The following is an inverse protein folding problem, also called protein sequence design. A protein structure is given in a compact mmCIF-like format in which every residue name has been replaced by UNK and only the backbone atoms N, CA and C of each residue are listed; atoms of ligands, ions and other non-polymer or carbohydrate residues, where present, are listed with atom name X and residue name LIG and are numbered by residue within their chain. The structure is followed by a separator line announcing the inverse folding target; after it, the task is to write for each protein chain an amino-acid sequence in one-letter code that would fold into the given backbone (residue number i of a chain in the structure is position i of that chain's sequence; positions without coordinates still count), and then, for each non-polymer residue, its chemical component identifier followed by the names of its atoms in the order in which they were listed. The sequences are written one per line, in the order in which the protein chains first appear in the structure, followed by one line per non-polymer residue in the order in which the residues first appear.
data_IF_943183777259
#
_entry.id   IF_943183777259
#
_cell.length_a   1.000
_cell.length_b   1.000
_cell.length_c   1.000
_cell.angle_alpha   90.00
_cell.angle_beta   90.00
_cell.angle_gamma   90.00
#
_symmetry.space_group_name_H-M   'P 1'
#
loop_
_entity.id
_entity.type
_entity.pdbx_description
1 polymer ?
#
# COMPACT_ATOMS: atom_id res chain seq x y z
N UNK A 1 -17.17 -7.76 24.66
CA UNK A 1 -17.60 -8.97 23.63
C UNK A 1 -18.35 -8.36 22.35
N UNK A 2 -17.50 -7.90 20.93
CA UNK A 2 -17.75 -7.41 20.57
C UNK A 2 -17.64 -8.55 18.80
N UNK A 3 -19.00 -8.56 18.27
CA UNK A 3 -19.46 -9.10 17.39
C UNK A 3 -18.52 -9.50 16.08
N UNK A 4 -18.36 -10.40 15.77
CA UNK A 4 -17.97 -10.64 14.15
C UNK A 4 -19.09 -10.57 13.19
N UNK A 5 -19.06 -9.80 12.56
CA UNK A 5 -19.88 -9.76 11.06
C UNK A 5 -19.19 -10.80 10.28
N UNK A 6 -20.21 -11.73 9.99
CA UNK A 6 -19.63 -12.94 8.77
C UNK A 6 -20.85 -12.39 7.93
N UNK A 7 -20.29 -12.30 7.02
CA UNK A 7 -21.44 -11.75 5.91
C UNK A 7 -20.92 -12.20 4.23
N UNK A 8 -21.55 -12.96 3.33
CA UNK A 8 -21.26 -13.18 1.81
C UNK A 8 -20.89 -11.59 1.09
N UNK A 9 -21.47 -10.87 1.29
CA UNK A 9 -20.70 -9.85 0.81
C UNK A 9 -21.42 -8.11 1.36
N UNK A 10 -20.55 -7.18 1.35
CA UNK A 10 -21.01 -6.03 2.01
C UNK A 10 -21.22 -4.85 1.14
N UNK A 11 -22.57 -4.35 0.17
CA UNK A 11 -22.14 -3.02 -0.54
C UNK A 11 -22.93 -2.44 -0.44
N UNK A 12 -22.36 -1.04 -0.27
CA UNK A 12 -22.90 0.56 -0.09
C UNK A 12 -22.46 1.37 -0.61
N UNK A 13 -23.42 2.45 -0.88
CA UNK A 13 -23.28 3.81 -1.70
C UNK A 13 -22.16 4.81 -1.57
N UNK A 14 -22.08 4.97 -0.13
CA UNK A 14 -21.15 6.13 0.15
C UNK A 14 -19.94 5.62 1.42
N UNK A 15 -20.30 5.27 2.39
CA UNK A 15 -19.04 4.55 3.31
C UNK A 15 -19.40 3.37 3.96
N UNK A 16 -17.92 2.50 4.12
CA UNK A 16 -18.45 1.61 5.30
C UNK A 16 -17.31 1.33 6.13
N UNK A 17 -17.44 1.69 7.38
CA UNK A 17 -16.57 1.48 8.39
C UNK A 17 -16.68 0.00 9.45
N UNK A 18 -15.62 -0.90 9.46
CA UNK A 18 -15.82 -2.23 10.15
C UNK A 18 -14.47 -2.20 11.21
N UNK A 19 -14.99 -2.66 11.97
CA UNK A 19 -14.08 -3.05 13.30
C UNK A 19 -13.55 -4.64 13.47
N UNK A 20 -12.69 -5.13 12.63
CA UNK A 20 -12.62 -6.70 12.36
C UNK A 20 -13.53 -6.84 11.53
N UNK A 21 -12.81 -7.66 10.76
CA UNK A 21 -13.35 -8.22 9.61
C UNK A 21 -13.74 -9.75 8.49
N UNK A 22 -14.54 -10.33 8.30
CA UNK A 22 -14.17 -11.59 7.78
C UNK A 22 -15.39 -12.16 7.02
N UNK A 23 -15.41 -11.40 5.17
CA UNK A 23 -16.31 -11.33 4.14
C UNK A 23 -15.90 -11.88 3.03
N UNK A 24 -16.85 -12.26 2.55
CA UNK A 24 -15.47 -12.37 0.55
C UNK A 24 -15.46 -11.27 0.07
N UNK A 25 -16.78 -10.59 0.03
CA UNK A 25 -16.26 -9.29 -1.15
C UNK A 25 -16.91 -7.67 -0.27
N UNK A 26 -16.46 -6.65 -0.52
CA UNK A 26 -16.59 -5.54 0.03
C UNK A 26 -16.70 -4.75 -0.83
N UNK A 27 -17.52 -3.41 -1.36
CA UNK A 27 -17.89 -2.71 -2.39
C UNK A 27 -18.38 -1.93 -1.66
N UNK A 28 -17.99 -0.14 -1.67
CA UNK A 28 -18.50 0.79 -1.30
C UNK A 28 -18.06 2.08 -1.68
N UNK A 29 -17.78 3.10 -1.67
CA UNK A 29 -17.91 4.70 -2.47
C UNK A 29 -16.62 4.64 -1.60
N UNK A 30 -17.06 4.45 0.03
CA UNK A 30 -15.33 4.66 0.54
C UNK A 30 -15.64 4.04 1.93
N UNK A 31 -14.25 3.07 2.43
CA UNK A 31 -13.68 2.15 2.99
C UNK A 31 -12.71 2.34 4.06
N UNK A 32 -13.45 2.12 5.52
CA UNK A 32 -12.40 2.38 6.51
C UNK A 32 -12.08 1.00 7.04
N UNK A 33 -11.38 0.53 7.01
CA UNK A 33 -11.20 -1.15 8.30
C UNK A 33 -10.29 -0.49 9.15
N UNK A 34 -10.52 -0.97 10.50
CA UNK A 34 -9.81 -1.12 11.30
C UNK A 34 -9.41 -2.14 12.44
N UNK A 35 -8.18 -2.37 12.40
CA UNK A 35 -8.45 -3.99 12.80
C UNK A 35 -8.07 -4.81 12.00
N UNK A 36 -8.63 -6.22 11.98
CA UNK A 36 -8.27 -7.52 11.71
C UNK A 36 -8.77 -7.35 9.72
N UNK A 37 -8.47 -7.81 8.82
CA UNK A 37 -9.31 -8.03 7.68
C UNK A 37 -8.86 -9.41 7.21
N UNK A 38 -9.65 -10.31 6.44
CA UNK A 38 -9.69 -11.45 5.90
C UNK A 38 -10.96 -11.34 4.53
N UNK A 39 -10.50 -10.74 3.70
CA UNK A 39 -11.47 -10.70 2.40
C UNK A 39 -10.81 -11.17 1.32
N UNK A 40 -11.43 -11.52 -0.06
CA UNK A 40 -11.47 -12.14 -1.03
C UNK A 40 -11.11 -10.39 -1.88
N UNK A 41 -12.38 -9.98 -1.81
CA UNK A 41 -12.45 -8.46 -2.69
C UNK A 41 -12.73 -7.60 -2.00
N UNK A 42 -11.69 -6.47 -1.85
CA UNK A 42 -12.15 -5.02 -1.58
C UNK A 42 -11.93 -3.95 -2.70
N UNK A 43 -12.97 -3.19 -3.12
CA UNK A 43 -13.71 -2.14 -4.24
C UNK A 43 -13.46 -0.95 -3.89
N UNK A 44 -12.89 0.00 -3.32
CA UNK A 44 -14.06 1.15 -3.37
C UNK A 44 -13.12 2.08 -4.21
N UNK A 45 -13.71 3.68 -4.19
CA UNK A 45 -13.39 4.79 -4.30
C UNK A 45 -11.61 5.18 -3.71
N UNK A 46 -11.78 4.82 -2.51
CA UNK A 46 -10.98 5.69 -1.14
C UNK A 46 -11.27 4.20 -0.22
N UNK A 47 -10.39 3.73 -0.19
CA UNK A 47 -10.22 2.31 0.89
C UNK A 47 -8.86 2.84 1.84
N UNK A 48 -9.34 2.76 3.16
CA UNK A 48 -8.02 2.97 4.00
C UNK A 48 -7.99 1.94 5.16
N UNK A 49 -7.15 1.32 5.32
CA UNK A 49 -6.59 -0.32 5.95
C UNK A 49 -6.37 0.29 6.85
N UNK A 50 -6.21 0.44 8.24
CA UNK A 50 -5.93 0.72 9.56
C UNK A 50 -5.46 -0.73 10.63
N UNK A 51 -5.14 -1.61 10.24
CA UNK A 51 -5.03 -3.00 10.05
C UNK A 51 -3.98 -4.52 10.01
N UNK A 52 -3.86 -5.40 10.21
CA UNK A 52 -3.55 -6.59 9.74
C UNK A 52 -4.68 -7.60 9.30
N UNK A 53 -4.31 -8.72 8.46
CA UNK A 53 -4.76 -9.92 8.16
C UNK A 53 -4.48 -9.88 6.57
N UNK A 54 -5.09 -10.88 5.65
CA UNK A 54 -5.81 -11.42 4.13
C UNK A 54 -6.08 -10.55 3.41
N UNK A 55 -6.07 -10.19 2.18
CA UNK A 55 -6.83 -9.48 0.92
C UNK A 55 -6.52 -10.18 0.15
N UNK A 56 -7.30 -10.30 -0.85
CA UNK A 56 -6.66 -11.31 -2.42
C UNK A 56 -6.51 -10.32 -3.60
N UNK A 57 -7.59 -9.47 -3.18
CA UNK A 57 -7.72 -8.73 -4.07
C UNK A 57 -8.28 -7.25 -3.85
N UNK A 58 -7.57 -6.22 -3.71
CA UNK A 58 -8.06 -4.82 -3.65
C UNK A 58 -7.71 -3.66 -4.57
N UNK A 59 -9.00 -2.91 -4.78
CA UNK A 59 -9.11 -2.49 -5.81
C UNK A 59 -9.26 -0.87 -5.60
N UNK A 60 -8.86 0.15 -6.07
CA UNK A 60 -9.58 1.30 -5.95
C UNK A 60 -8.55 2.58 -6.64
N UNK A 61 -9.49 3.95 -6.48
CA UNK A 61 -8.77 4.96 -6.73
C UNK A 61 -7.47 5.65 -5.60
N UNK A 62 -7.89 5.46 -4.45
CA UNK A 62 -6.58 6.12 -3.35
C UNK A 62 -6.93 4.90 -2.50
N UNK A 63 -5.79 3.97 -2.32
CA UNK A 63 -5.41 3.15 -1.25
C UNK A 63 -4.59 3.37 0.12
N UNK A 64 -5.01 3.15 0.86
CA UNK A 64 -3.94 3.52 2.40
C UNK A 64 -3.91 2.19 3.23
N UNK A 65 -2.59 1.90 3.18
CA UNK A 65 -2.51 0.69 4.01
C UNK A 65 -1.59 0.98 4.87
N UNK A 66 -1.96 0.58 6.61
CA UNK A 66 -1.26 0.64 7.61
C UNK A 66 -1.47 -0.02 8.55
N UNK A 67 -0.69 -1.29 8.79
CA UNK A 67 -1.30 -2.78 9.60
C UNK A 67 -0.24 -1.62 11.40
N UNK A 68 -1.04 -1.88 12.01
CA UNK A 68 -0.35 -1.30 13.52
C UNK A 68 0.10 -2.18 13.89
N UNK A 69 -0.12 -3.75 14.16
CA UNK A 69 0.55 -4.65 15.49
C UNK A 69 0.45 -5.83 14.24
N UNK A 70 -0.51 -6.48 13.39
CA UNK A 70 -0.40 -7.57 12.87
C UNK A 70 -0.06 -7.23 11.37
N UNK A 71 0.73 -8.40 10.64
CA UNK A 71 0.95 -7.59 9.19
C UNK A 71 -0.07 -7.87 8.48
N UNK A 72 0.02 -7.00 7.58
CA UNK A 72 -1.15 -6.81 6.19
C UNK A 72 -1.00 -7.77 5.13
N UNK A 73 -0.96 -8.61 4.64
CA UNK A 73 -1.09 -9.49 3.16
C UNK A 73 -1.79 -9.09 2.32
N UNK A 74 -1.47 -8.62 0.84
CA UNK A 74 -2.28 -8.54 0.20
C UNK A 74 -1.73 -9.05 -1.21
N UNK A 75 -2.68 -10.27 -1.98
CA UNK A 75 -2.31 -10.51 -2.98
C UNK A 75 -2.12 -9.94 -4.05
N UNK A 76 -3.19 -9.39 -4.51
CA UNK A 76 -3.23 -8.25 -5.65
C UNK A 76 -3.70 -6.89 -5.31
N UNK A 77 -2.88 -5.93 -5.69
CA UNK A 77 -3.24 -4.60 -5.38
C UNK A 77 -3.08 -3.35 -6.55
N UNK A 78 -4.49 -3.30 -6.87
CA UNK A 78 -4.61 -2.09 -8.06
C UNK A 78 -5.08 -1.42 -7.64
N UNK A 79 -4.70 -0.45 -7.69
CA UNK A 79 -4.89 0.99 -6.94
C UNK A 79 -4.59 2.29 -7.90
N UNK A 80 -5.03 3.03 -8.50
CA UNK A 80 -4.41 4.75 -8.84
C UNK A 80 -2.77 5.06 -8.36
N UNK A 81 -3.66 5.64 -6.48
CA UNK A 81 -2.37 6.02 -5.68
C UNK A 81 -2.82 5.27 -4.76
N UNK A 82 -1.50 4.50 -4.32
CA UNK A 82 -1.23 3.77 -3.21
C UNK A 82 0.14 4.13 -2.07
N UNK A 83 -0.30 4.23 -0.87
CA UNK A 83 0.41 4.83 0.59
C UNK A 83 0.47 3.53 0.90
N UNK A 84 1.53 3.30 1.57
CA UNK A 84 1.87 1.59 2.32
C UNK A 84 2.83 2.33 3.11
N UNK A 85 2.33 1.89 4.55
CA UNK A 85 3.17 2.84 5.89
C UNK A 85 3.27 1.32 7.16
N UNK A 86 4.15 0.82 6.86
CA UNK A 86 4.44 -0.39 7.66
C UNK A 86 4.60 0.19 9.13
N UNK A 87 3.87 -0.06 10.11
CA UNK A 87 4.04 0.19 11.57
C UNK A 87 5.13 -0.88 12.35
N UNK A 88 4.56 -1.60 13.54
CA UNK A 88 5.00 -2.40 13.89
C UNK A 88 4.78 -3.70 12.69
N UNK A 89 3.59 -4.20 12.01
CA UNK A 89 3.21 -4.92 11.06
C UNK A 89 3.94 -4.79 10.32
N UNK A 90 4.11 -5.71 9.51
CA UNK A 90 4.99 -5.04 7.41
C UNK A 90 3.45 -5.75 7.00
N UNK A 91 4.00 -4.68 5.69
CA UNK A 91 3.12 -4.91 4.90
C UNK A 91 3.57 -6.04 3.24
N UNK A 92 3.37 -7.16 2.97
CA UNK A 92 3.62 -7.43 1.94
C UNK A 92 2.47 -7.30 0.84
N UNK A 93 2.68 -7.43 -0.33
CA UNK A 93 2.53 -6.99 -1.71
C UNK A 93 2.51 -8.07 -2.64
N UNK A 94 2.00 -9.38 -2.65
CA UNK A 94 2.34 -10.19 -4.07
C UNK A 94 2.50 -9.48 -5.29
N UNK A 95 1.41 -8.76 -5.61
CA UNK A 95 1.42 -8.64 -6.98
C UNK A 95 0.96 -6.56 -6.32
N UNK A 96 1.47 -5.72 -7.17
CA UNK A 96 1.38 -4.61 -6.88
C UNK A 96 1.10 -4.10 -8.12
N UNK A 97 0.19 -3.10 -8.73
CA UNK A 97 -0.28 -2.53 -9.31
C UNK A 97 -0.79 -0.94 -9.20
N UNK A 98 0.20 -0.02 -9.87
CA UNK A 98 -0.41 1.54 -9.06
C UNK A 98 -0.10 2.65 -10.06
N UNK A 99 -0.90 3.33 -10.42
CA UNK A 99 0.33 4.27 -11.06
C UNK A 99 0.71 5.45 -10.25
N UNK A 100 0.81 5.71 -8.85
CA UNK A 100 1.38 5.94 -8.26
C UNK A 100 1.17 5.38 -6.88
N UNK A 101 2.68 5.08 -6.12
CA UNK A 101 2.67 4.69 -5.20
C UNK A 101 3.84 5.52 -4.64
N UNK A 102 3.71 5.42 -2.85
CA UNK A 102 4.56 5.11 -1.68
C UNK A 102 4.80 3.89 -0.95
N UNK A 103 5.75 3.70 -0.84
CA UNK A 103 6.37 2.33 0.14
C UNK A 103 7.28 2.85 1.36
N UNK A 104 6.44 2.59 2.26
CA UNK A 104 7.82 2.57 3.56
C UNK A 104 7.35 1.21 4.49
N UNK A 105 8.61 0.63 4.78
CA UNK A 105 8.60 -0.43 5.64
C UNK A 105 7.50 -1.73 4.77
N UNK A 106 7.48 -1.72 3.18
CA UNK A 106 7.11 -2.80 2.79
C UNK A 106 7.44 -3.36 1.89
N UNK A 107 7.28 -5.04 1.81
CA UNK A 107 7.74 -5.68 0.76
C UNK A 107 6.81 -5.88 -0.60
N UNK A 108 7.28 -6.07 -1.54
CA UNK A 108 6.70 -6.18 -2.88
C UNK A 108 7.23 -7.19 -3.42
N UNK A 109 6.78 -8.09 -3.83
CA UNK A 109 7.42 -9.23 -4.85
C UNK A 109 6.59 -8.76 -6.27
N UNK A 110 6.09 -8.30 -6.71
CA UNK A 110 5.87 -8.21 -8.36
C UNK A 110 5.88 -6.06 -8.03
N UNK A 111 6.30 -5.35 -8.50
CA UNK A 111 5.82 -4.20 -8.60
C UNK A 111 5.54 -3.63 -10.38
N UNK A 112 4.54 -2.98 -10.69
CA UNK A 112 4.10 -2.42 -11.71
C UNK A 112 3.71 -1.22 -11.77
N UNK A 113 4.33 0.18 -12.05
CA UNK A 113 3.83 1.85 -12.08
C UNK A 113 4.17 2.55 -12.66
N UNK A 114 3.49 3.68 -12.49
CA UNK A 114 4.15 4.79 -13.60
C UNK A 114 5.38 5.61 -12.60
N UNK A 115 4.94 5.68 -11.20
CA UNK A 115 6.33 6.15 -10.32
C UNK A 115 5.84 5.42 -8.89
N UNK A 116 6.93 5.15 -8.72
CA UNK A 116 7.43 4.64 -7.37
C UNK A 116 8.14 5.20 -6.06
N UNK A 117 7.60 5.80 -4.86
CA UNK A 117 8.46 6.20 -3.91
C UNK A 117 9.02 5.28 -3.00
N UNK A 118 10.11 4.68 -2.64
CA UNK A 118 10.60 3.96 -2.05
C UNK A 118 11.25 4.54 -1.09
N UNK A 119 11.10 4.00 0.57
CA UNK A 119 11.20 4.69 1.52
C UNK A 119 11.95 3.61 2.36
N UNK A 120 12.88 3.78 3.89
CA UNK A 120 13.16 3.14 4.39
C UNK A 120 12.69 1.30 4.73
N UNK A 121 13.24 0.57 4.55
CA UNK A 121 12.87 -0.67 5.18
C UNK A 121 11.77 -1.36 4.15
N UNK A 122 11.75 -0.82 3.02
CA UNK A 122 10.79 -1.36 1.44
C UNK A 122 12.09 -2.21 1.22
N UNK A 123 11.49 -3.81 0.23
CA UNK A 123 12.05 -4.30 -0.90
C UNK A 123 11.00 -4.26 -1.91
N UNK A 124 11.30 -4.40 -3.25
CA UNK A 124 10.85 -4.79 -3.84
C UNK A 124 11.85 -6.05 -4.82
N UNK A 125 11.13 -7.73 -5.21
CA UNK A 125 12.10 -8.67 -5.65
C UNK A 125 11.80 -8.29 -7.24
N UNK A 126 10.87 -7.97 -7.54
CA UNK A 126 10.91 -8.00 -8.98
C UNK A 126 10.41 -6.55 -9.40
N UNK A 127 10.48 -5.23 -10.05
CA UNK A 127 10.13 -4.36 -10.68
C UNK A 127 9.83 -4.87 -12.19
N UNK A 128 8.68 -5.31 -12.68
CA UNK A 128 8.15 -5.91 -14.04
C UNK A 128 8.08 -4.18 -14.90
N UNK A 129 7.39 -3.42 -14.28
CA UNK A 129 7.34 -2.10 -14.89
C UNK A 129 7.02 -1.15 -14.04
N UNK A 130 8.40 0.27 -14.44
CA UNK A 130 8.21 1.54 -13.87
C UNK A 130 8.79 2.34 -14.70
N UNK A 131 7.86 3.86 -14.64
CA UNK A 131 8.38 4.85 -15.71
C UNK A 131 9.70 5.94 -14.96
N UNK A 132 9.55 5.94 -13.39
CA UNK A 132 9.95 6.16 -12.22
C UNK A 132 9.88 5.68 -10.77
N UNK A 133 11.03 5.47 -10.58
CA UNK A 133 11.69 5.17 -9.22
C UNK A 133 12.66 6.33 -8.61
N UNK A 134 11.83 6.58 -7.19
CA UNK A 134 12.96 7.48 -6.39
C UNK A 134 12.42 6.74 -5.13
N UNK A 135 13.99 6.62 -4.95
CA UNK A 135 14.61 6.15 -3.62
C UNK A 135 14.77 7.31 -2.65
N UNK A 136 13.99 7.58 -1.00
CA UNK A 136 13.99 8.18 0.04
C UNK A 136 15.02 7.73 0.60
N UNK A 137 15.39 6.53 0.50
CA UNK A 137 16.10 6.35 1.90
C UNK A 137 17.10 5.11 1.43
N UNK A 138 18.58 5.03 1.94
CA UNK A 138 19.63 3.63 1.62
C UNK A 138 19.34 2.21 1.65
N UNK A 139 17.96 2.11 2.49
CA UNK A 139 17.53 1.16 2.92
C UNK A 139 16.78 0.40 2.24
N UNK A 140 16.57 1.01 1.20
CA UNK A 140 15.08 0.51 0.20
C UNK A 140 16.10 -0.40 -0.96
N UNK A 141 15.71 -1.32 -1.28
CA UNK A 141 16.39 -2.03 -2.11
C UNK A 141 15.31 -2.92 -3.07
N UNK A 142 15.84 -3.37 -4.16
CA UNK A 142 15.50 -3.94 -5.60
C UNK A 142 16.08 -5.04 -5.58
N UNK A 143 15.62 -6.41 -6.09
CA UNK A 143 16.27 -7.45 -6.69
C UNK A 143 16.55 -7.92 -7.66
N UNK A 144 15.69 -7.62 -8.46
CA UNK A 144 15.78 -7.81 -10.25
C UNK A 144 14.62 -6.13 -10.36
N UNK A 145 15.45 -6.06 -11.60
CA UNK A 145 14.83 -4.99 -12.76
C UNK A 145 14.63 -5.85 -13.93
N UNK A 146 13.21 -6.28 -14.28
CA UNK A 146 13.49 -6.42 -15.77
C UNK A 146 13.16 -5.25 -16.82
N UNK A 147 13.83 -5.37 -18.09
CA UNK A 147 14.42 -4.55 -19.31
C UNK A 147 12.99 -3.55 -19.22
N UNK A 148 13.57 -1.96 -18.55
CA UNK A 148 12.23 -1.16 -18.77
C UNK A 148 12.24 -0.66 -20.02
N UNK A 149 10.97 0.28 -20.53
CA UNK A 149 10.64 0.88 -21.08
C UNK A 149 11.91 1.69 -21.31
N UNK A 150 12.55 2.32 -22.80
CA UNK A 150 13.56 3.66 -23.30
C UNK A 150 13.32 5.01 -22.20
N UNK A 151 13.90 5.69 -21.24
CA UNK A 151 13.26 6.53 -20.48
C UNK A 151 12.60 6.07 -19.07
N UNK A 152 12.57 5.24 -18.52
CA UNK A 152 12.64 4.91 -16.93
C UNK A 152 13.78 6.17 -15.80
N UNK A 153 13.22 6.17 -15.13
CA UNK A 153 14.09 7.48 -14.35
C UNK A 153 14.32 7.29 -13.03
N UNK A 154 15.58 6.81 -12.26
CA UNK A 154 15.85 6.36 -11.07
C UNK A 154 16.27 7.96 -10.90
N UNK A 155 15.82 8.06 -9.21
CA UNK A 155 16.07 9.37 -8.68
C UNK A 155 16.77 8.93 -7.20
N UNK A 156 17.24 9.44 -6.77
CA UNK A 156 17.84 9.28 -5.49
C UNK A 156 17.31 10.99 -4.47
N UNK A 157 16.24 11.02 -4.11
CA UNK A 157 15.91 12.20 -2.81
C UNK A 157 15.93 11.51 -1.54
N UNK A 158 16.73 12.10 -0.88
CA UNK A 158 17.11 11.83 1.18
C UNK A 158 15.55 12.52 1.64
N UNK A 159 15.16 12.45 2.31
CA UNK A 159 14.63 12.73 2.92
C UNK A 159 15.28 13.98 3.98
N UNK A 160 14.82 14.96 3.63
CA UNK A 160 15.50 16.44 3.91
C UNK A 160 14.68 16.53 5.45
N UNK A 161 15.59 16.05 6.84
CA UNK A 161 14.41 16.41 8.14
C UNK A 161 14.69 18.24 7.72
N UNK A 162 13.11 18.38 7.92
CA UNK A 162 12.05 19.78 7.85
C UNK A 162 13.09 20.44 9.14
N UNK A 163 13.62 19.95 10.25
CA UNK A 163 14.32 20.87 11.18
C UNK A 163 15.92 21.65 10.93
N UNK A 164 16.19 20.86 9.70
CA UNK A 164 17.55 21.60 9.02
C UNK A 164 17.15 23.03 8.39
N UNK A 165 15.92 23.39 8.35
CA UNK A 165 15.59 24.63 7.80
C UNK A 165 15.03 25.58 8.41
N UNK A 166 15.18 25.48 10.16
CA UNK A 166 14.95 26.62 10.95
C UNK A 166 16.32 27.48 11.55
N UNK A 167 17.78 27.03 10.80
CA UNK A 167 18.94 27.95 10.90
C UNK A 167 19.23 28.96 9.64
N UNK A 168 18.73 29.11 9.27
CA UNK A 168 19.34 30.35 7.70
C UNK A 168 18.09 30.89 7.49
N UNK A 169 17.60 31.86 8.40
CA UNK A 169 16.80 33.39 8.03
C UNK A 169 16.60 33.73 9.55
N UNK A 170 17.94 35.02 9.63
CA UNK A 170 17.60 36.13 10.81
C UNK A 170 18.57 36.20 12.10
#
# INVERSE_FOLDING_TARGET
MMGMMDRDASVCEASYYLNGFRDHVVSCGEIVIKGFVDAELIIGRDVIILGGGKITLLAGENCFLMPVKNPLLVENAHCVNLVSIGSRGHIWISELNARKTYLFKTHVHVLNTVEAWLSRLTSVKTVAKASKIVFTSPHAYIEKLIPQEVGTVYTYRPYQDLSSVEEKEG
#
